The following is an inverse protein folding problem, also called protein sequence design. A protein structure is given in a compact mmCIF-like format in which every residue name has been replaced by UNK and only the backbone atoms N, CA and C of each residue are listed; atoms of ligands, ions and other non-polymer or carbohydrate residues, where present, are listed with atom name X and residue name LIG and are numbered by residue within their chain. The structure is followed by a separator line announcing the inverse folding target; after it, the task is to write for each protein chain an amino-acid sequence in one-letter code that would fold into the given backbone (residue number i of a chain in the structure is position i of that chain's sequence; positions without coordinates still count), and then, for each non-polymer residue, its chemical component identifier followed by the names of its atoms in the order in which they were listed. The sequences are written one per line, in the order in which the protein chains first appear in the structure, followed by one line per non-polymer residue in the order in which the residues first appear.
data_IF_057892902146
#
_entry.id   IF_057892902146
#
_cell.length_a   1.000
_cell.length_b   1.000
_cell.length_c   1.000
_cell.angle_alpha   90.00
_cell.angle_beta   90.00
_cell.angle_gamma   90.00
#
_symmetry.space_group_name_H-M   'P 1'
#
loop_
_entity.id
_entity.type
_entity.pdbx_description
1 polymer ?
#
# COMPACT_ATOMS: atom_id res chain seq x y z
N UNK A 1 -50.38 10.36 70.88
CA UNK A 1 -50.31 9.56 69.38
C UNK A 1 -49.22 9.16 68.55
N UNK A 2 -48.92 8.50 68.79
CA UNK A 2 -47.27 8.33 66.97
C UNK A 2 -46.25 9.39 67.17
N UNK A 3 -45.15 9.02 67.58
CA UNK A 3 -43.86 8.15 67.28
C UNK A 3 -43.90 8.38 66.39
N UNK A 4 -42.92 8.43 65.04
CA UNK A 4 -42.27 8.04 64.07
C UNK A 4 -40.72 8.70 64.53
N UNK A 5 -40.16 7.20 64.72
CA UNK A 5 -38.45 6.99 65.04
C UNK A 5 -37.45 7.12 63.80
N UNK A 6 -36.39 7.34 63.83
CA UNK A 6 -35.44 7.23 63.54
C UNK A 6 -34.79 6.42 61.74
N UNK A 7 -34.90 7.20 61.18
CA UNK A 7 -33.23 6.59 60.12
C UNK A 7 -32.38 7.83 59.78
N UNK A 8 -31.25 8.02 60.51
CA UNK A 8 -30.02 7.50 59.94
C UNK A 8 -29.60 8.41 59.12
N UNK A 9 -28.60 9.12 59.08
CA UNK A 9 -27.90 9.96 58.19
C UNK A 9 -26.95 9.36 57.01
N UNK A 10 -27.32 9.57 56.01
CA UNK A 10 -26.54 9.28 54.55
C UNK A 10 -25.28 9.62 54.53
N UNK A 11 -24.47 8.47 55.29
CA UNK A 11 -22.96 8.57 54.59
C UNK A 11 -22.73 8.15 53.83
N UNK A 12 -22.60 7.84 52.77
CA UNK A 12 -21.88 7.38 51.70
C UNK A 12 -20.39 7.47 51.26
N UNK A 13 -19.84 6.44 51.43
CA UNK A 13 -18.21 7.10 51.17
C UNK A 13 -18.15 7.19 49.79
N UNK A 14 -17.15 8.81 48.99
CA UNK A 14 -16.88 8.87 47.99
C UNK A 14 -15.69 7.66 47.96
N UNK A 15 -16.10 6.67 47.29
CA UNK A 15 -15.23 5.27 46.78
C UNK A 15 -14.71 6.51 45.83
N UNK A 16 -13.47 6.70 45.24
CA UNK A 16 -12.87 7.76 44.68
C UNK A 16 -13.18 6.21 43.11
N UNK A 17 -13.91 6.96 42.31
CA UNK A 17 -13.56 6.19 40.96
C UNK A 17 -12.19 6.06 40.23
N UNK A 18 -11.37 5.02 40.70
CA UNK A 18 -10.40 4.62 40.51
C UNK A 18 -10.05 5.13 39.12
N UNK A 19 -8.72 6.28 39.00
CA UNK A 19 -8.28 6.95 37.83
C UNK A 19 -8.04 5.91 36.36
N UNK A 20 -9.16 5.62 35.35
CA UNK A 20 -8.70 4.77 34.54
C UNK A 20 -7.36 5.32 34.17
N UNK A 21 -6.81 4.23 34.10
CA UNK A 21 -5.04 3.96 33.98
C UNK A 21 -5.58 3.23 32.42
N UNK A 22 -5.27 4.77 31.93
CA UNK A 22 -4.92 4.29 30.49
C UNK A 22 -3.38 4.01 30.27
N UNK A 23 -3.49 2.36 29.96
CA UNK A 23 -2.22 2.29 30.19
C UNK A 23 -1.18 3.16 28.81
N UNK A 24 -0.39 3.58 29.48
CA UNK A 24 0.90 4.76 29.11
C UNK A 24 1.05 3.67 27.91
N UNK A 25 0.53 3.78 26.48
CA UNK A 25 1.20 2.92 25.47
C UNK A 25 2.84 3.54 25.36
N UNK A 26 3.72 3.28 26.09
CA UNK A 26 5.00 3.54 25.75
C UNK A 26 4.91 3.05 24.29
N UNK A 27 5.49 4.45 23.37
CA UNK A 27 5.39 4.71 21.91
C UNK A 27 6.34 3.64 22.25
N UNK A 28 6.05 2.56 21.37
CA UNK A 28 7.21 1.05 20.88
C UNK A 28 7.77 1.86 19.62
N UNK A 29 9.26 1.23 19.41
CA UNK A 29 9.68 1.65 18.03
C UNK A 29 8.69 1.37 16.77
N UNK A 30 8.18 0.02 17.30
CA UNK A 30 7.05 -0.80 16.69
C UNK A 30 6.39 0.15 16.09
N UNK A 31 5.95 0.69 17.21
CA UNK A 31 4.51 1.73 16.67
C UNK A 31 4.84 2.89 15.50
N UNK A 32 5.56 3.41 15.72
CA UNK A 32 6.54 4.32 14.80
C UNK A 32 6.69 3.77 13.47
N UNK A 33 7.40 2.39 13.56
CA UNK A 33 7.21 1.55 11.70
C UNK A 33 5.70 1.51 11.54
N UNK A 34 4.88 1.12 12.60
CA UNK A 34 3.47 0.78 11.64
C UNK A 34 2.88 2.02 11.28
N UNK A 35 2.82 3.40 12.24
CA UNK A 35 2.67 4.36 11.16
C UNK A 35 3.29 4.77 9.79
N UNK A 36 4.69 4.34 10.11
CA UNK A 36 5.29 4.58 8.33
C UNK A 36 4.45 4.17 7.59
N UNK A 37 4.26 3.03 7.53
CA UNK A 37 3.89 1.73 6.90
C UNK A 37 2.88 2.57 6.17
N UNK A 38 1.83 2.94 7.22
CA UNK A 38 0.36 3.26 7.23
C UNK A 38 0.34 4.63 6.29
N UNK A 39 1.43 5.69 6.10
CA UNK A 39 1.50 6.41 5.45
C UNK A 39 2.08 5.98 3.91
N UNK A 40 3.23 4.83 4.03
CA UNK A 40 3.39 4.53 2.29
C UNK A 40 2.23 4.11 1.62
N UNK A 41 1.60 3.81 2.35
CA UNK A 41 -0.18 2.92 2.03
C UNK A 41 -1.15 3.81 1.12
N UNK A 42 -1.03 5.28 2.35
CA UNK A 42 -1.61 6.73 2.08
C UNK A 42 -1.32 6.96 1.16
N UNK A 43 0.20 6.90 0.71
CA UNK A 43 0.44 7.66 -0.59
C UNK A 43 0.44 7.08 -1.80
N UNK A 44 0.93 5.56 -1.82
CA UNK A 44 0.67 4.85 -2.76
C UNK A 44 -0.61 4.81 -3.65
N UNK A 45 -1.21 4.94 -2.43
CA UNK A 45 -2.94 5.13 -3.23
C UNK A 45 -3.62 6.23 -3.91
N UNK A 46 -2.72 7.41 -3.78
CA UNK A 46 -2.34 8.61 -4.63
C UNK A 46 -1.79 8.08 -5.83
N UNK A 47 -1.42 7.04 -6.00
CA UNK A 47 -1.00 7.30 -7.84
C UNK A 47 -1.54 6.66 -8.23
N UNK A 48 -2.08 6.92 -9.02
CA UNK A 48 -3.59 6.66 -10.36
C UNK A 48 -3.37 4.87 -10.21
N UNK A 49 -4.13 4.56 -10.04
CA UNK A 49 -3.56 2.93 -10.43
C UNK A 49 -4.46 3.24 -12.04
N UNK A 50 -3.62 2.82 -12.95
CA UNK A 50 -4.08 3.25 -14.16
C UNK A 50 -5.51 2.43 -14.52
N UNK A 51 -6.47 2.39 -15.27
CA UNK A 51 -7.45 1.50 -15.86
C UNK A 51 -6.78 -0.02 -16.33
N UNK A 52 -7.41 -1.04 -16.52
CA UNK A 52 -6.65 -2.72 -17.18
C UNK A 52 -6.93 -2.13 -19.21
N UNK A 53 -7.47 -1.27 -19.58
CA UNK A 53 -7.52 -0.56 -20.58
C UNK A 53 -5.92 0.06 -21.13
N UNK A 54 -5.49 0.78 -20.05
CA UNK A 54 -4.57 2.10 -20.36
C UNK A 54 -3.06 1.12 -20.59
N UNK A 55 -3.42 0.08 -19.36
CA UNK A 55 -1.96 -1.20 -19.03
C UNK A 55 -2.05 -1.89 -20.45
N UNK A 56 -3.23 -2.32 -21.10
CA UNK A 56 -3.11 -2.99 -22.44
C UNK A 56 -2.99 -2.12 -23.49
N UNK A 57 -3.15 -1.16 -23.93
CA UNK A 57 -3.15 0.03 -24.82
C UNK A 57 -1.16 0.00 -24.90
N UNK A 58 -0.89 0.74 -23.76
CA UNK A 58 1.10 1.04 -23.74
C UNK A 58 1.44 -0.58 -23.96
N UNK A 59 1.30 -1.96 -23.01
CA UNK A 59 1.98 -2.91 -23.68
C UNK A 59 1.44 -3.36 -24.88
N UNK A 60 0.72 -2.87 -25.67
CA UNK A 60 -0.04 -3.58 -27.08
C UNK A 60 1.42 -2.74 -27.98
N UNK A 61 1.30 -1.29 -27.62
CA UNK A 61 2.11 -0.33 -28.79
C UNK A 61 3.42 -0.90 -28.19
N UNK A 62 4.07 -1.53 -27.10
CA UNK A 62 5.58 -1.99 -26.81
C UNK A 62 6.06 -3.15 -27.74
N UNK A 63 4.65 -4.08 -27.98
CA UNK A 63 4.73 -5.13 -28.38
C UNK A 63 4.81 -5.41 -29.92
N UNK A 64 4.34 -4.23 -30.46
CA UNK A 64 4.40 -3.98 -32.09
C UNK A 64 5.13 -2.76 -32.37
N UNK A 65 5.85 -2.63 -31.96
CA UNK A 65 6.82 -1.59 -31.80
C UNK A 65 8.54 -2.98 -31.61
N UNK A 66 8.50 -3.90 -30.66
CA UNK A 66 9.53 -4.35 -30.64
C UNK A 66 9.40 -5.98 -32.08
N UNK A 67 8.12 -5.97 -32.38
CA UNK A 67 7.88 -6.92 -33.85
C UNK A 67 8.18 -6.23 -34.51
N UNK A 68 8.41 -4.61 -35.19
CA UNK A 68 8.53 -4.29 -36.41
C UNK A 68 10.04 -4.28 -36.19
N UNK A 69 11.01 -3.84 -34.81
CA UNK A 69 12.52 -3.81 -34.92
C UNK A 69 13.02 -5.21 -34.99
N UNK A 70 12.15 -6.24 -34.57
CA UNK A 70 12.75 -7.73 -34.78
C UNK A 70 12.82 -7.89 -35.72
N UNK A 71 11.74 -7.90 -36.57
CA UNK A 71 11.42 -7.62 -38.07
C UNK A 71 12.71 -7.30 -38.78
N UNK A 72 13.07 -6.18 -39.08
CA UNK A 72 13.96 -5.16 -39.73
C UNK A 72 15.09 -5.66 -39.13
N UNK A 73 15.59 -5.96 -38.11
CA UNK A 73 17.02 -6.55 -37.62
C UNK A 73 17.12 -7.99 -38.58
N UNK A 74 15.98 -9.12 -38.21
CA UNK A 74 16.11 -10.18 -38.74
C UNK A 74 16.33 -10.24 -40.22
N UNK A 75 15.47 -9.07 -41.10
CA UNK A 75 15.69 -9.26 -42.61
C UNK A 75 17.45 -8.64 -42.66
N UNK A 76 17.78 -7.56 -41.94
CA UNK A 76 19.18 -7.28 -42.14
C UNK A 76 20.15 -8.39 -42.01
N UNK A 77 19.89 -9.46 -40.64
CA UNK A 77 20.87 -10.22 -40.18
C UNK A 77 20.94 -11.16 -41.28
N UNK A 78 19.50 -11.67 -42.19
CA UNK A 78 19.58 -12.66 -43.13
C UNK A 78 20.55 -12.25 -44.77
N UNK A 79 20.09 -11.08 -44.96
CA UNK A 79 20.68 -10.25 -45.87
C UNK A 79 22.33 -9.94 -46.01
N UNK A 80 22.63 -9.62 -44.74
CA UNK A 80 23.85 -9.60 -44.18
C UNK A 80 24.43 -10.96 -44.39
N UNK A 81 23.71 -12.18 -43.82
CA UNK A 81 24.56 -13.52 -43.68
C UNK A 81 24.71 -13.88 -45.02
N UNK A 82 23.77 -13.87 -46.17
CA UNK A 82 23.67 -14.01 -47.50
C UNK A 82 24.86 -12.92 -48.39
N UNK A 83 24.66 -11.91 -48.32
CA UNK A 83 26.58 -11.34 -48.54
C UNK A 83 27.68 -11.85 -47.92
N UNK A 84 27.23 -11.60 -46.92
CA UNK A 84 29.12 -12.37 -46.86
C UNK A 84 29.20 -13.61 -47.18
N UNK A 85 28.64 -14.73 -47.04
CA UNK A 85 28.62 -15.92 -48.17
C UNK A 85 28.78 -16.31 -49.14
N UNK A 86 28.45 -14.80 -49.98
CA UNK A 86 28.36 -14.69 -51.62
C UNK A 86 29.84 -14.03 -51.55
N UNK A 87 30.34 -13.34 -50.49
CA UNK A 87 32.03 -12.75 -50.50
C UNK A 87 33.22 -13.16 -50.31
N UNK A 88 32.63 -14.43 -49.55
CA UNK A 88 33.50 -14.63 -48.90
C UNK A 88 33.67 -16.06 -49.00
N UNK A 89 32.72 -16.91 -49.36
CA UNK A 89 32.69 -18.22 -49.77
C UNK A 89 32.44 -18.47 -51.09
#
# INVERSE_FOLDING_TARGET
MTETSSTSAMSKPDRGRGGDRRPERRRSPLGRMSLFYRQIIAELRKVVWPTRNELTTYTTVVIVFVAIMVGIVATLDYGFSKLVEWVFG
#
